data_IF_692477517933
#
_entry.id   IF_692477517933
#
_cell.length_a   1.000
_cell.length_b   1.000
_cell.length_c   1.000
_cell.angle_alpha   90.00
_cell.angle_beta   90.00
_cell.angle_gamma   90.00
#
_symmetry.space_group_name_H-M   'P 1'
#
loop_
_entity.id
_entity.type
_entity.pdbx_description
1 polymer ?
#
# COMPACT_ATOMS: atom_id res chain seq x y z
N UNK A 1 -15.26 -9.02 13.58
CA UNK A 1 -14.79 -8.28 14.68
C UNK A 1 -14.11 -7.28 14.58
N UNK A 2 -13.69 -6.48 13.57
CA UNK A 2 -12.95 -5.40 13.75
C UNK A 2 -12.59 -4.69 15.28
N UNK A 3 -11.98 -5.23 16.23
CA UNK A 3 -11.43 -4.48 17.26
C UNK A 3 -10.71 -2.91 17.10
N UNK A 4 -11.51 -1.80 17.32
CA UNK A 4 -11.03 -0.59 16.66
C UNK A 4 -9.81 -0.58 17.85
N UNK A 5 -8.91 0.81 17.39
CA UNK A 5 -7.55 1.16 18.25
C UNK A 5 -7.65 1.85 19.03
N UNK A 6 -7.08 1.53 19.94
CA UNK A 6 -6.97 3.00 21.13
C UNK A 6 -6.63 4.32 20.60
N UNK A 7 -7.19 5.64 20.96
CA UNK A 7 -6.63 6.44 20.79
C UNK A 7 -5.27 6.66 20.35
N UNK A 8 -4.41 6.36 21.32
CA UNK A 8 -2.75 6.14 21.29
C UNK A 8 -2.57 5.41 20.10
N UNK A 9 -2.21 4.59 19.84
CA UNK A 9 -2.42 4.18 18.44
C UNK A 9 -3.31 4.12 17.30
N UNK A 10 -4.15 5.00 17.52
CA UNK A 10 -4.78 5.53 16.05
C UNK A 10 -3.95 7.01 15.72
N UNK A 11 -3.42 7.76 16.47
CA UNK A 11 -2.43 8.71 16.37
C UNK A 11 -1.19 8.03 16.03
N UNK A 12 -0.49 6.92 16.61
CA UNK A 12 0.93 6.53 15.77
C UNK A 12 0.29 5.80 14.37
N UNK A 13 -0.58 5.02 14.04
CA UNK A 13 -1.00 4.55 12.60
C UNK A 13 -1.01 6.03 11.71
N UNK A 14 -1.86 7.27 12.50
CA UNK A 14 -2.26 8.17 11.11
C UNK A 14 -0.75 9.42 11.09
N UNK A 15 0.29 9.30 11.99
CA UNK A 15 1.89 9.75 12.09
C UNK A 15 2.97 8.86 10.86
N UNK A 16 2.85 7.49 11.12
CA UNK A 16 3.54 6.55 10.33
C UNK A 16 2.87 6.49 9.19
N UNK A 17 2.13 6.72 8.86
CA UNK A 17 1.34 6.53 7.37
C UNK A 17 1.53 7.66 6.69
N UNK A 18 1.58 9.25 7.27
CA UNK A 18 2.06 10.30 6.67
C UNK A 18 3.53 10.29 6.58
N UNK A 19 4.18 9.70 7.35
CA UNK A 19 5.86 9.26 6.72
C UNK A 19 5.74 7.93 5.67
N UNK A 20 4.90 7.48 5.54
CA UNK A 20 5.10 5.98 4.40
C UNK A 20 5.03 6.92 3.01
N UNK A 21 3.95 7.75 3.58
CA UNK A 21 3.58 8.90 1.97
C UNK A 21 4.57 9.44 1.42
N UNK A 22 5.03 10.05 2.69
CA UNK A 22 6.89 10.40 1.92
C UNK A 22 7.56 9.37 0.81
N UNK A 23 7.68 8.65 1.82
CA UNK A 23 8.55 7.42 1.21
C UNK A 23 7.23 6.60 -0.29
N UNK A 24 6.90 6.47 -0.65
CA UNK A 24 5.85 6.17 -1.45
C UNK A 24 6.05 7.14 -2.78
N UNK A 25 6.54 8.44 -2.69
CA UNK A 25 7.42 9.37 -3.80
C UNK A 25 8.33 8.55 -4.49
N UNK A 26 9.47 8.00 -3.37
CA UNK A 26 10.58 7.93 -3.72
C UNK A 26 11.02 6.39 -4.45
N UNK A 27 10.17 5.39 -3.65
CA UNK A 27 10.20 4.09 -4.01
C UNK A 27 8.82 3.54 -4.25
N UNK A 28 8.73 3.23 -5.34
CA UNK A 28 7.30 2.83 -6.07
C UNK A 28 6.82 1.22 -5.92
N UNK A 29 7.71 0.73 -5.19
CA UNK A 29 7.37 -0.66 -4.40
C UNK A 29 6.12 -0.71 -3.59
N UNK A 30 6.15 0.06 -2.76
CA UNK A 30 5.14 -0.11 -1.48
C UNK A 30 4.32 0.96 -1.87
N UNK A 31 3.65 1.95 -2.74
CA UNK A 31 3.56 3.08 -3.08
C UNK A 31 1.65 2.34 -2.97
N UNK A 32 1.37 1.12 -3.56
CA UNK A 32 0.15 0.69 -3.91
C UNK A 32 -0.17 0.42 -2.06
N UNK A 33 0.48 -0.46 -1.35
CA UNK A 33 0.59 -0.68 -0.54
C UNK A 33 0.36 0.32 0.50
N UNK A 34 1.00 1.61 0.65
CA UNK A 34 0.90 2.90 1.47
C UNK A 34 -0.81 3.76 0.80
N UNK A 35 -0.65 3.38 -0.38
CA UNK A 35 -1.86 4.10 -0.79
C UNK A 35 -3.27 3.60 -0.38
N UNK A 36 -3.42 2.41 -0.35
CA UNK A 36 -4.65 1.27 0.41
C UNK A 36 -4.90 1.45 2.33
N UNK A 37 -3.73 1.53 2.58
CA UNK A 37 -3.89 1.95 3.97
C UNK A 37 -4.23 3.52 4.43
N UNK A 38 -3.97 4.13 3.46
CA UNK A 38 -4.43 5.79 3.40
C UNK A 38 -6.05 6.05 3.44
N UNK A 39 -6.71 5.18 2.93
CA UNK A 39 -7.66 5.34 2.80
C UNK A 39 -9.02 4.68 4.03
N UNK A 40 -8.07 4.02 5.21
CA UNK A 40 -8.83 3.54 6.05
C UNK A 40 -7.69 4.61 7.75
N UNK A 41 -7.40 5.88 7.14
CA UNK A 41 -6.81 7.11 8.30
C UNK A 41 -8.03 7.32 8.93
N UNK A 42 -9.21 7.29 8.65
CA UNK A 42 -10.54 8.18 9.68
C UNK A 42 -11.03 6.70 10.47
N UNK A 43 -11.02 5.68 10.13
CA UNK A 43 -11.65 4.59 11.52
C UNK A 43 -10.06 3.05 10.88
N UNK A 44 -9.11 3.51 12.04
CA UNK A 44 -7.79 2.39 11.49
C UNK A 44 -8.82 1.25 12.50
N UNK A 45 -8.27 0.14 12.34
CA UNK A 45 -8.62 -1.61 12.52
C UNK A 45 -7.16 -1.97 12.97
N UNK A 46 -7.29 -2.66 13.98
CA UNK A 46 -6.57 -4.02 14.36
C UNK A 46 -5.24 -4.32 13.04
N UNK A 47 -6.58 -4.62 12.54
CA UNK A 47 -5.74 -5.34 11.02
C UNK A 47 -5.15 -4.47 9.65
N UNK A 48 -5.57 -3.23 9.73
CA UNK A 48 -4.63 -2.14 9.46
C UNK A 48 -3.57 -1.79 9.83
N UNK A 49 -3.41 -2.15 11.06
CA UNK A 49 -1.94 -1.52 11.78
C UNK A 49 -0.93 -2.54 12.11
N UNK A 50 -1.65 -3.77 11.84
CA UNK A 50 -0.84 -5.48 10.99
C UNK A 50 -0.32 -5.27 10.04
N UNK A 51 -0.76 -4.38 9.37
CA UNK A 51 -0.63 -4.63 7.80
C UNK A 51 0.50 -3.64 7.67
N UNK A 52 0.39 -1.96 8.36
CA UNK A 52 1.93 -0.72 8.14
C UNK A 52 2.43 -1.97 9.10
N UNK A 53 2.73 -2.40 10.54
CA UNK A 53 3.77 -2.75 11.17
C UNK A 53 4.58 -4.20 10.01
N UNK A 54 3.99 -4.60 8.98
CA UNK A 54 4.56 -5.64 7.88
C UNK A 54 5.60 -5.26 7.08
N UNK A 55 4.71 -3.55 6.81
CA UNK A 55 4.90 -2.76 5.58
C UNK A 55 6.07 -2.70 6.30
N UNK A 56 6.53 -1.93 7.30
CA UNK A 56 7.66 -0.80 8.23
C UNK A 56 8.71 -2.48 8.17
N UNK A 57 8.61 -3.90 8.45
CA UNK A 57 9.13 -4.68 8.47
C UNK A 57 9.82 -4.54 7.00
N UNK A 58 9.14 -4.86 5.89
CA UNK A 58 9.54 -5.10 4.51
C UNK A 58 10.70 -3.98 4.47
N UNK A 59 10.43 -2.89 4.76
CA UNK A 59 11.23 -1.80 4.77
C UNK A 59 12.50 -1.78 5.35
N UNK A 60 12.79 -2.41 6.49
CA UNK A 60 13.94 -2.41 6.87
C UNK A 60 14.38 -3.13 6.49
N UNK A 61 13.79 -4.48 5.89
CA UNK A 61 14.77 -5.77 4.97
C UNK A 61 15.52 -5.33 3.85
N UNK A 62 14.70 -4.48 3.33
CA UNK A 62 14.88 -3.55 2.10
C UNK A 62 15.42 -2.56 1.66
N UNK A 63 16.15 -2.14 2.94
CA UNK A 63 17.15 -0.64 2.85
C UNK A 63 17.87 -0.54 1.52
N UNK A 64 18.66 -1.76 1.49
CA UNK A 64 19.78 -1.89 0.26
C UNK A 64 19.19 -2.64 -1.01
N UNK A 65 17.92 -2.14 -1.14
CA UNK A 65 16.96 -3.14 -2.50
C UNK A 65 16.69 -1.84 -3.08
N UNK A 66 16.90 -1.62 -4.42
CA UNK A 66 16.13 -0.62 -5.54
C UNK A 66 15.36 -1.53 -6.86
N UNK A 67 14.86 -0.60 -7.04
CA UNK A 67 14.24 -1.34 -8.47
C UNK A 67 15.28 -0.75 -9.53
N UNK A 68 15.65 -1.42 -9.98
CA UNK A 68 16.21 -1.27 -11.59
C UNK A 68 15.77 -1.12 -12.29
N UNK A 69 15.01 0.10 -12.90
CA UNK A 69 14.33 0.72 -14.37
C UNK A 69 15.44 0.82 -15.30
N UNK A 70 15.55 -0.51 -15.96
CA UNK A 70 16.26 -0.46 -17.15
C UNK A 70 16.03 -0.05 -18.60
N UNK A 71 16.24 0.85 -19.34
CA UNK A 71 16.11 0.91 -20.70
C UNK A 71 16.19 -0.25 -21.89
N UNK A 72 15.58 -1.01 -22.23
CA UNK A 72 16.11 -2.40 -22.96
C UNK A 72 15.98 -1.64 -24.56
N UNK A 73 16.97 -1.81 -25.29
CA UNK A 73 17.27 -1.25 -26.75
C UNK A 73 16.06 -1.79 -27.78
N UNK A 74 15.54 -3.10 -27.13
CA UNK A 74 14.66 -3.52 -28.33
C UNK A 74 13.46 -3.97 -27.69
N UNK A 75 12.77 -3.38 -27.53
CA UNK A 75 11.03 -3.63 -26.78
C UNK A 75 10.07 -4.66 -27.59
N UNK A 76 10.50 -6.18 -26.90
CA UNK A 76 9.79 -6.80 -27.00
C UNK A 76 8.55 -6.99 -25.76
N UNK A 77 7.67 -6.51 -26.36
CA UNK A 77 6.32 -6.26 -25.98
C UNK A 77 5.68 -7.69 -25.61
N UNK A 78 6.30 -8.12 -23.77
CA UNK A 78 4.84 -8.91 -23.75
C UNK A 78 3.81 -8.64 -22.41
N UNK A 79 2.46 -8.91 -23.12
CA UNK A 79 1.63 -8.41 -22.26
C UNK A 79 0.91 -9.29 -21.99
N UNK A 80 0.84 -9.36 -20.03
CA UNK A 80 0.13 -10.53 -19.62
C UNK A 80 -1.49 -9.68 -18.83
N UNK A 81 -2.63 -9.88 -18.81
CA UNK A 81 -4.13 -8.97 -18.62
C UNK A 81 -3.40 -10.27 -17.48
N UNK A 82 -3.92 -9.82 -16.50
CA UNK A 82 -4.54 -9.90 -15.05
C UNK A 82 -5.43 -9.02 -14.63
N UNK A 83 -6.73 -9.29 -14.39
CA UNK A 83 -7.71 -8.78 -14.09
C UNK A 83 -8.87 -9.31 -12.70
N UNK A 84 -7.67 -9.24 -11.71
CA UNK A 84 -8.47 -9.47 -10.92
C UNK A 84 -9.18 -8.04 -9.96
N UNK A 85 -9.06 -6.79 -10.60
CA UNK A 85 -9.42 -5.84 -9.50
C UNK A 85 -11.31 -6.36 -9.63
N UNK A 86 -11.94 -6.68 -10.31
CA UNK A 86 -13.51 -6.42 -10.18
C UNK A 86 -14.13 -7.28 -9.16
N UNK A 87 -13.00 -8.27 -7.93
CA UNK A 87 -13.68 -8.95 -7.22
C UNK A 87 -13.73 -8.36 -5.62
N UNK A 88 -13.00 -6.98 -5.76
CA UNK A 88 -12.98 -6.62 -4.29
C UNK A 88 -14.02 -5.92 -3.72
N UNK A 89 -14.97 -6.23 -2.67
CA UNK A 89 -15.93 -5.25 -2.19
C UNK A 89 -15.37 -3.94 -1.40
N UNK A 90 -14.05 -3.84 -1.54
CA UNK A 90 -13.40 -2.65 -0.46
C UNK A 90 -13.02 -1.46 -1.37
N UNK A 91 -13.62 -1.71 -2.86
CA UNK A 91 -13.35 -0.67 -3.83
C UNK A 91 -15.13 -0.59 -4.17
N UNK A 92 -15.09 1.28 -4.19
CA UNK A 92 -16.35 1.44 -4.59
C UNK A 92 -16.90 1.16 -6.05
N UNK A 93 -17.21 -0.13 -6.52
CA UNK A 93 -17.59 -0.11 -7.76
C UNK A 93 -18.60 0.72 -8.50
N UNK A 94 -18.21 1.55 -8.94
CA UNK A 94 -19.60 1.55 -10.01
C UNK A 94 -19.35 1.51 -11.27
N UNK A 95 -20.14 0.34 -11.22
CA UNK A 95 -20.84 -0.24 -12.70
C UNK A 95 -21.71 -0.10 -13.01
N UNK A 96 -21.97 1.52 -13.72
CA UNK A 96 -23.19 1.94 -14.74
C UNK A 96 -22.56 1.86 -15.95
N UNK A 97 -23.47 0.54 -16.59
CA UNK A 97 -23.90 0.48 -17.88
C UNK A 97 -23.95 1.36 -18.80
#
# INVERSE_FOLDING_TARGET
>A
MTCELTYAESTEYRRTIGALQYLAFIRPDIRFAVNKLTQFMHKPSSTHWVATKRLLRYLKHTIHHGLLLKKNAKPVFHVYSDADWAGKPDDRTSTSA
#
